data_IF_749022989932
#
_entry.id   IF_749022989932
#
_cell.length_a   1.000
_cell.length_b   1.000
_cell.length_c   1.000
_cell.angle_alpha   90.00
_cell.angle_beta   90.00
_cell.angle_gamma   90.00
#
_symmetry.space_group_name_H-M   'P 1'
#
loop_
_entity.id
_entity.type
_entity.pdbx_description
1 polymer ?
#
# COMPACT_ATOMS: atom_id res chain seq x y z
N UNK A 1 93.13 19.59 -41.67
CA UNK A 1 93.13 19.49 -40.41
C UNK A 1 92.59 20.47 -39.88
N UNK A 2 92.71 21.80 -40.20
CA UNK A 2 92.51 22.98 -39.45
C UNK A 2 90.69 23.21 -40.40
N UNK A 3 90.34 23.12 -41.42
CA UNK A 3 89.43 23.32 -41.66
C UNK A 3 88.28 22.41 -41.54
N UNK A 4 88.76 20.92 -40.51
CA UNK A 4 87.36 19.49 -40.13
C UNK A 4 87.36 20.36 -38.93
N UNK A 5 88.28 20.92 -38.06
CA UNK A 5 88.07 21.45 -36.56
C UNK A 5 86.99 22.35 -37.03
N UNK A 6 87.29 23.12 -37.46
CA UNK A 6 86.21 24.47 -38.00
C UNK A 6 84.74 24.49 -37.87
N UNK A 7 84.67 23.15 -38.91
CA UNK A 7 83.37 22.30 -39.54
C UNK A 7 82.88 21.89 -38.58
N UNK A 8 83.58 21.03 -37.48
CA UNK A 8 83.17 20.76 -36.37
C UNK A 8 82.90 21.58 -34.96
N UNK A 9 83.55 22.73 -34.70
CA UNK A 9 83.01 23.35 -34.09
C UNK A 9 81.81 24.55 -34.09
N UNK A 10 81.36 24.83 -35.33
CA UNK A 10 80.62 24.92 -36.18
C UNK A 10 79.16 24.03 -35.47
N UNK A 11 79.05 22.96 -36.70
CA UNK A 11 78.40 22.03 -36.26
C UNK A 11 78.18 21.52 -34.45
N UNK A 12 78.96 21.48 -33.78
CA UNK A 12 78.66 22.16 -32.12
C UNK A 12 77.84 23.06 -31.35
N UNK A 13 78.52 24.05 -32.20
CA UNK A 13 77.61 25.18 -32.04
C UNK A 13 76.23 25.17 -32.23
N UNK A 14 75.81 24.73 -33.57
CA UNK A 14 74.75 24.37 -33.71
C UNK A 14 73.90 23.66 -33.02
N UNK A 15 74.15 22.69 -32.85
CA UNK A 15 73.83 21.47 -32.06
C UNK A 15 73.33 22.04 -30.23
N UNK A 16 74.17 22.76 -29.83
CA UNK A 16 74.10 23.20 -28.69
C UNK A 16 72.71 24.36 -28.42
N UNK A 17 72.85 25.22 -29.68
CA UNK A 17 71.74 26.20 -29.72
C UNK A 17 70.23 25.36 -30.18
N UNK A 18 70.31 24.15 -30.84
CA UNK A 18 69.30 23.59 -31.20
C UNK A 18 68.70 22.79 -29.92
N UNK A 19 69.71 22.45 -28.89
CA UNK A 19 69.09 21.85 -27.69
C UNK A 19 68.74 22.88 -26.40
N UNK A 20 69.56 24.67 -26.50
CA UNK A 20 68.99 25.12 -25.45
C UNK A 20 67.71 25.64 -26.25
N UNK A 21 67.22 25.67 -27.38
CA UNK A 21 65.47 26.00 -27.71
C UNK A 21 65.06 24.80 -27.70
N UNK A 22 65.17 23.47 -27.55
CA UNK A 22 64.46 22.44 -27.69
C UNK A 22 63.72 22.15 -25.81
N UNK A 23 65.21 22.72 -25.26
CA UNK A 23 64.55 23.05 -23.23
C UNK A 23 63.75 24.03 -23.20
N UNK A 24 64.35 25.02 -23.96
CA UNK A 24 62.99 26.13 -23.88
C UNK A 24 62.19 25.80 -24.30
N UNK A 25 61.24 24.86 -24.80
CA UNK A 25 60.20 24.42 -25.47
C UNK A 25 59.51 23.60 -24.47
N UNK A 26 60.29 22.67 -23.78
CA UNK A 26 60.00 21.74 -22.89
C UNK A 26 59.39 22.51 -21.60
N UNK A 27 60.32 23.69 -21.37
CA UNK A 27 59.88 24.42 -19.63
C UNK A 27 58.87 25.37 -19.80
N UNK A 28 58.68 26.12 -21.30
CA UNK A 28 57.49 26.64 -21.84
C UNK A 28 56.25 25.71 -21.22
N UNK A 29 56.11 24.25 -22.25
CA UNK A 29 55.26 23.33 -22.17
C UNK A 29 55.27 22.87 -20.94
N UNK A 30 56.08 22.49 -19.89
CA UNK A 30 56.17 22.16 -18.22
C UNK A 30 54.92 23.46 -17.95
N UNK A 31 55.62 24.82 -17.93
CA UNK A 31 55.04 25.91 -17.39
C UNK A 31 53.02 25.83 -17.88
N UNK A 32 52.98 25.72 -19.51
CA UNK A 32 51.79 25.87 -19.47
C UNK A 32 50.76 24.51 -18.55
N UNK A 33 51.42 23.28 -18.47
CA UNK A 33 50.75 22.36 -18.06
C UNK A 33 50.52 22.49 -16.37
N UNK A 34 51.39 23.04 -15.41
CA UNK A 34 51.57 23.63 -14.50
C UNK A 34 49.87 24.61 -14.00
N UNK A 35 50.02 26.02 -14.96
CA UNK A 35 48.84 26.36 -15.67
C UNK A 35 47.72 25.09 -15.17
N UNK A 36 47.53 24.83 -16.00
CA UNK A 36 46.04 23.98 -16.33
C UNK A 36 45.87 22.87 -15.32
N UNK A 37 46.91 22.45 -14.42
CA UNK A 37 46.90 21.51 -13.30
C UNK A 37 46.42 22.05 -12.31
N UNK A 38 46.96 23.68 -11.81
CA UNK A 38 46.32 24.17 -11.17
C UNK A 38 44.51 24.56 -11.24
N UNK A 39 44.62 25.51 -12.66
CA UNK A 39 43.04 25.56 -13.52
C UNK A 39 42.22 24.07 -12.88
N UNK A 40 42.28 23.36 -13.33
CA UNK A 40 41.74 21.97 -12.95
C UNK A 40 41.38 21.81 -11.38
N UNK A 41 42.79 21.41 -10.62
CA UNK A 41 42.64 21.54 -8.97
C UNK A 41 41.52 22.41 -8.41
N UNK A 42 41.25 24.04 -9.02
CA UNK A 42 40.40 25.03 -8.68
C UNK A 42 38.66 24.42 -8.86
N UNK A 43 38.85 23.88 -10.65
CA UNK A 43 37.39 23.17 -10.40
C UNK A 43 36.96 22.14 -9.74
N UNK A 44 37.82 21.22 -9.32
CA UNK A 44 37.64 20.27 -9.13
C UNK A 44 37.38 20.38 -7.16
N UNK A 45 37.90 21.26 -6.66
CA UNK A 45 37.61 22.40 -5.98
C UNK A 45 36.10 22.60 -5.60
N UNK A 46 36.13 23.36 -6.45
CA UNK A 46 34.28 23.90 -6.94
C UNK A 46 33.46 23.20 -6.71
N UNK A 47 33.46 21.94 -7.57
CA UNK A 47 32.47 20.81 -7.98
C UNK A 47 32.43 20.20 -6.56
N UNK A 48 33.46 20.20 -5.63
CA UNK A 48 33.36 19.33 -4.52
C UNK A 48 32.15 20.20 -2.99
N UNK A 49 32.16 21.54 -3.49
CA UNK A 49 31.90 22.53 -2.50
C UNK A 49 29.99 22.46 -3.19
N UNK A 50 29.81 22.64 -4.41
CA UNK A 50 28.39 22.34 -5.30
C UNK A 50 27.84 20.87 -4.43
N UNK A 51 28.26 19.78 -4.33
CA UNK A 51 27.99 18.46 -3.77
C UNK A 51 28.06 18.43 -2.38
N UNK A 52 28.55 19.19 -1.37
CA UNK A 52 28.45 19.06 -0.25
C UNK A 52 27.28 20.34 0.21
N UNK A 53 27.32 21.24 -0.59
CA UNK A 53 25.85 21.92 -0.76
C UNK A 53 24.67 20.70 -0.82
N UNK A 54 24.91 20.02 -2.48
CA UNK A 54 23.71 19.17 -2.29
C UNK A 54 23.36 18.40 -1.18
N UNK A 55 24.17 18.07 -0.61
CA UNK A 55 23.67 17.15 0.22
C UNK A 55 23.35 17.44 1.64
N UNK A 56 23.97 18.87 1.91
CA UNK A 56 22.98 19.48 3.57
C UNK A 56 21.26 19.98 2.39
N UNK A 57 21.26 20.36 1.65
CA UNK A 57 19.77 20.75 0.98
C UNK A 57 19.11 19.19 0.86
N UNK A 58 19.45 18.30 0.73
CA UNK A 58 18.86 16.75 0.82
C UNK A 58 18.47 16.60 1.95
N UNK A 59 19.57 16.76 3.38
CA UNK A 59 19.08 16.37 4.78
C UNK A 59 18.08 17.21 5.10
N UNK A 60 18.29 18.32 5.08
CA UNK A 60 17.27 19.65 5.12
C UNK A 60 16.09 18.87 4.59
N UNK A 61 15.66 18.58 3.50
CA UNK A 61 14.69 18.23 3.00
C UNK A 61 14.08 17.19 3.54
N UNK A 62 14.38 15.91 3.91
CA UNK A 62 14.75 14.94 4.75
C UNK A 62 13.82 15.29 6.22
N UNK A 63 14.55 16.04 6.95
CA UNK A 63 14.05 17.14 8.17
C UNK A 63 12.84 17.54 7.33
N UNK A 64 12.90 18.48 7.13
CA UNK A 64 11.61 19.03 6.69
C UNK A 64 10.26 18.57 6.52
N UNK A 65 10.34 17.44 5.62
CA UNK A 65 9.54 15.98 5.40
C UNK A 65 8.95 15.16 6.29
N UNK A 66 9.85 14.68 7.55
CA UNK A 66 9.83 14.25 8.57
C UNK A 66 8.96 14.69 9.60
N UNK A 67 9.18 16.00 9.67
CA UNK A 67 7.97 17.27 10.85
C UNK A 67 7.18 17.18 10.00
N UNK A 68 6.94 17.42 9.14
CA UNK A 68 5.28 17.76 8.27
C UNK A 68 4.59 16.18 8.34
N UNK A 69 5.70 15.07 8.35
CA UNK A 69 4.56 13.61 8.75
C UNK A 69 4.22 13.60 10.12
N UNK A 70 5.22 13.85 10.90
CA UNK A 70 4.94 13.87 12.71
C UNK A 70 3.94 14.72 13.11
N UNK A 71 3.54 16.01 12.27
CA UNK A 71 2.75 17.25 12.85
C UNK A 71 1.26 16.58 12.26
N UNK A 72 1.84 15.74 11.10
CA UNK A 72 -0.38 15.27 10.56
C UNK A 72 -0.54 14.09 11.23
N UNK A 73 0.39 13.44 11.40
CA UNK A 73 0.09 12.48 12.54
C UNK A 73 -0.66 12.55 14.01
N UNK A 74 0.12 13.72 14.53
CA UNK A 74 -0.22 14.05 15.98
C UNK A 74 -1.68 14.56 15.37
N UNK A 75 -2.23 15.69 14.33
CA UNK A 75 -3.27 16.43 14.08
C UNK A 75 -4.46 14.99 13.85
N UNK A 76 -4.16 13.97 12.87
CA UNK A 76 -5.19 13.10 12.61
C UNK A 76 -5.34 11.91 14.35
N UNK A 77 -4.12 11.79 14.75
CA UNK A 77 -4.59 11.24 16.58
C UNK A 77 -5.80 12.14 17.26
N UNK A 78 -5.36 13.35 17.21
CA UNK A 78 -6.00 14.20 18.37
C UNK A 78 -7.55 14.46 17.44
N UNK A 79 -7.77 14.49 16.10
CA UNK A 79 -8.94 14.27 15.66
C UNK A 79 -9.63 12.80 16.14
N UNK A 80 -9.44 11.98 15.48
CA UNK A 80 -9.52 10.38 15.93
C UNK A 80 -10.13 10.43 17.27
N UNK A 81 -9.56 11.07 18.80
CA UNK A 81 -9.74 11.14 19.72
C UNK A 81 -10.71 11.92 20.30
N UNK A 82 -10.90 12.83 19.19
CA UNK A 82 -12.06 13.49 19.93
C UNK A 82 -13.37 13.15 19.07
N UNK A 83 -13.25 12.48 17.56
CA UNK A 83 -14.62 11.95 17.59
C UNK A 83 -14.69 10.51 18.64
N UNK A 84 -13.92 10.04 19.17
CA UNK A 84 -14.38 9.23 20.53
C UNK A 84 -14.81 9.34 21.30
N UNK A 85 -14.50 10.74 21.72
CA UNK A 85 -15.04 11.33 23.25
C UNK A 85 -16.74 11.63 22.39
N UNK A 86 -17.11 11.96 21.04
CA UNK A 86 -18.17 12.34 20.93
C UNK A 86 -19.20 11.11 20.78
N UNK A 87 -18.45 10.21 20.69
CA UNK A 87 -19.34 8.61 20.12
C UNK A 87 -19.99 8.78 21.58
N UNK A 88 -18.90 8.46 22.54
CA UNK A 88 -19.30 8.22 24.16
C UNK A 88 -20.31 9.04 24.51
N UNK A 89 -20.35 9.94 24.45
CA UNK A 89 -20.96 11.54 24.56
C UNK A 89 -22.58 11.30 24.05
N UNK A 90 -22.77 10.47 22.68
CA UNK A 90 -23.93 10.39 22.41
C UNK A 90 -24.39 9.24 22.58
N UNK A 91 -23.52 7.70 23.32
CA UNK A 91 -24.06 6.91 23.66
C UNK A 91 -24.69 7.22 25.44
N UNK A 92 -24.00 7.57 26.18
CA UNK A 92 -24.45 8.23 27.37
C UNK A 92 -25.98 9.45 27.31
N UNK A 93 -26.17 9.75 26.11
CA UNK A 93 -27.28 10.55 25.65
C UNK A 93 -28.00 9.67 25.51
N UNK A 94 -28.34 8.58 25.04
CA UNK A 94 -29.11 7.80 24.36
C UNK A 94 -29.64 6.90 25.10
N UNK A 95 -28.95 6.20 26.29
CA UNK A 95 -29.10 5.74 27.16
C UNK A 95 -30.39 6.44 28.58
N UNK A 96 -29.56 7.70 28.47
CA UNK A 96 -30.55 9.01 29.36
C UNK A 96 -32.01 8.81 28.55
N UNK A 97 -31.82 9.09 27.65
CA UNK A 97 -33.09 9.58 26.53
C UNK A 97 -34.32 8.05 26.89
N UNK A 98 -33.47 6.72 26.89
CA UNK A 98 -34.27 5.63 27.24
C UNK A 98 -34.11 5.41 28.86
N UNK A 99 -33.96 5.63 29.87
CA UNK A 99 -34.52 6.01 31.12
C UNK A 99 -35.77 7.19 31.29
N UNK A 100 -35.63 8.12 30.87
CA UNK A 100 -36.75 9.36 30.96
C UNK A 100 -37.67 8.41 29.75
N UNK A 101 -37.65 7.53 29.14
CA UNK A 101 -38.93 6.95 27.99
C UNK A 101 -39.88 5.79 29.07
N UNK A 102 -38.78 5.67 29.32
CA UNK A 102 -38.81 3.94 30.52
C UNK A 102 -39.87 5.20 31.73
N UNK A 103 -39.24 5.78 32.24
CA UNK A 103 -40.06 6.46 33.38
C UNK A 103 -41.47 6.97 32.93
N UNK A 104 -41.60 7.96 32.02
CA UNK A 104 -42.68 8.44 31.67
C UNK A 104 -43.91 7.32 31.14
N UNK A 105 -43.55 5.95 30.32
CA UNK A 105 -44.35 5.13 30.66
C UNK A 105 -44.55 4.36 31.55
N UNK A 106 -43.96 4.37 32.57
CA UNK A 106 -44.48 4.06 33.80
C UNK A 106 -45.36 4.84 34.78
N UNK A 107 -45.25 5.98 34.42
CA UNK A 107 -46.13 7.25 34.73
C UNK A 107 -47.67 6.88 33.90
N UNK A 108 -47.58 6.75 32.92
CA UNK A 108 -48.94 6.39 32.38
C UNK A 108 -49.69 5.44 32.32
N UNK A 109 -48.76 4.06 32.76
CA UNK A 109 -49.29 2.85 33.38
C UNK A 109 -50.03 3.19 34.61
N UNK A 110 -49.51 4.36 35.58
CA UNK A 110 -50.22 4.54 36.96
C UNK A 110 -51.10 5.29 37.00
N UNK A 111 -51.52 6.86 35.63
CA UNK A 111 -52.22 6.53 35.53
C UNK A 111 -53.53 5.98 34.94
N UNK A 112 -53.32 5.40 34.13
CA UNK A 112 -54.40 4.45 33.52
C UNK A 112 -55.03 3.44 34.44
N UNK A 113 -54.54 2.75 35.34
CA UNK A 113 -54.84 1.84 36.69
C UNK A 113 -55.77 2.78 37.58
N UNK A 114 -55.54 4.55 37.66
CA UNK A 114 -56.38 4.88 38.27
C UNK A 114 -57.80 5.36 37.08
N UNK A 115 -58.02 4.81 36.28
CA UNK A 115 -59.46 4.65 35.43
C UNK A 115 -59.84 3.30 35.52
N UNK A 116 -59.56 2.19 36.28
CA UNK A 116 -60.27 1.16 36.25
C UNK A 116 -61.76 1.70 37.39
N UNK A 117 -62.74 1.57 36.23
CA UNK A 117 -63.99 1.51 36.58
C UNK A 117 -64.27 0.82 37.91
N UNK A 118 -65.54 1.32 38.93
CA UNK A 118 -65.98 0.89 40.04
C UNK A 118 -66.59 -0.53 40.20
N UNK A 119 -66.93 -1.41 39.03
CA UNK A 119 -66.90 -2.79 39.07
C UNK A 119 -65.84 -3.64 39.61
N UNK A 120 -64.72 -3.05 39.76
CA UNK A 120 -63.70 -4.20 39.99
C UNK A 120 -63.69 -4.55 41.61
N UNK A 121 -64.08 -3.69 42.26
CA UNK A 121 -64.17 -3.48 43.75
C UNK A 121 -65.43 -4.18 44.11
N UNK A 122 -66.37 -4.37 43.51
CA UNK A 122 -67.61 -5.18 43.59
C UNK A 122 -67.13 -6.48 43.48
N UNK A 123 -66.18 -7.11 42.54
CA UNK A 123 -65.88 -8.30 42.49
C UNK A 123 -64.54 -8.34 43.22
N UNK A 124 -64.01 -7.88 44.15
CA UNK A 124 -62.86 -8.03 45.01
C UNK A 124 -63.63 -8.22 46.33
N UNK A 125 -64.31 -7.53 46.59
CA UNK A 125 -65.71 -7.48 47.58
C UNK A 125 -66.33 -8.84 47.86
N UNK A 126 -66.92 -9.10 46.52
CA UNK A 126 -67.00 -10.89 46.63
C UNK A 126 -66.27 -11.58 46.72
N UNK A 127 -65.54 -11.94 46.69
CA UNK A 127 -64.54 -12.25 46.20
C UNK A 127 -63.76 -12.52 48.14
N UNK A 128 -63.84 -11.43 48.70
CA UNK A 128 -63.57 -11.51 50.36
C UNK A 128 -64.90 -11.99 51.20
N UNK A 129 -66.12 -11.75 50.56
CA UNK A 129 -67.32 -12.53 51.30
C UNK A 129 -67.06 -14.18 51.01
N UNK A 130 -66.51 -14.98 50.02
CA UNK A 130 -66.59 -15.87 49.76
C UNK A 130 -65.37 -17.03 50.58
N UNK A 131 -64.25 -15.74 51.03
CA UNK A 131 -63.20 -16.84 52.30
C UNK A 131 -63.89 -16.96 52.96
N UNK A 132 -65.11 -15.93 54.27
CA UNK A 132 -65.60 -16.18 55.21
C UNK A 132 -66.58 -17.51 55.41
N UNK A 133 -66.76 -17.94 53.96
CA UNK A 133 -67.88 -19.21 54.04
C UNK A 133 -66.98 -19.85 53.52
N UNK A 134 -65.59 -20.75 53.94
CA UNK A 134 -65.08 -21.80 53.80
C UNK A 134 -65.77 -22.93 54.72
N UNK A 135 -66.96 -23.47 54.21
CA UNK A 135 -67.60 -24.85 54.82
C UNK A 135 -66.26 -25.68 55.91
N UNK A 136 -65.92 -25.92 56.23
CA UNK A 136 -65.19 -26.65 57.25
C UNK A 136 -64.78 -28.32 56.79
N UNK A 137 -65.59 -28.89 56.00
CA UNK A 137 -66.07 -29.89 55.53
C UNK A 137 -65.48 -30.59 54.48
N UNK A 138 -65.29 -29.61 53.29
CA UNK A 138 -65.00 -29.80 51.67
C UNK A 138 -63.71 -30.05 51.27
N UNK A 139 -63.32 -31.36 51.48
CA UNK A 139 -61.80 -31.13 51.34
C UNK A 139 -61.56 -31.08 49.80
N UNK A 140 -60.92 -29.92 49.09
CA UNK A 140 -60.40 -30.31 47.69
C UNK A 140 -59.51 -31.33 47.37
N UNK A 141 -60.03 -31.91 46.29
CA UNK A 141 -59.12 -33.03 45.70
C UNK A 141 -57.51 -32.42 45.12
N UNK A 142 -56.55 -32.58 45.74
CA UNK A 142 -55.08 -32.01 44.85
C UNK A 142 -55.19 -31.89 43.55
N UNK A 143 -55.48 -31.57 42.34
CA UNK A 143 -55.55 -32.15 41.00
C UNK A 143 -53.62 -31.69 40.47
N UNK A 144 -52.81 -32.70 40.57
CA UNK A 144 -51.56 -32.60 40.52
C UNK A 144 -51.38 -32.43 39.30
N UNK A 145 -50.54 -30.83 39.28
CA UNK A 145 -50.18 -30.42 38.00
C UNK A 145 -48.61 -31.04 37.63
N UNK A 146 -48.71 -31.63 36.85
CA UNK A 146 -47.93 -32.29 35.81
C UNK A 146 -46.92 -30.73 35.19
N UNK A 147 -45.92 -30.98 36.25
CA UNK A 147 -44.22 -30.02 36.12
C UNK A 147 -43.86 -30.51 34.64
N UNK A 148 -44.08 -29.98 33.38
CA UNK A 148 -43.55 -30.09 32.19
C UNK A 148 -41.80 -29.48 32.60
N UNK A 149 -40.80 -30.55 32.41
CA UNK A 149 -39.44 -30.01 32.62
C UNK A 149 -39.13 -29.61 31.13
N UNK A 150 -38.78 -28.15 31.58
CA UNK A 150 -38.12 -27.63 29.74
C UNK A 150 -36.86 -27.61 30.02
N UNK A 151 -36.07 -28.47 29.24
CA UNK A 151 -34.73 -28.03 29.69
C UNK A 151 -34.24 -26.50 28.86
N UNK A 152 -33.83 -26.01 30.37
CA UNK A 152 -33.45 -24.59 29.98
C UNK A 152 -31.66 -24.97 29.16
N UNK A 153 -31.88 -25.00 28.22
CA UNK A 153 -30.79 -24.49 26.75
C UNK A 153 -30.14 -23.42 27.26
N UNK A 154 -29.21 -22.86 28.49
CA UNK A 154 -28.44 -21.65 28.33
C UNK A 154 -27.66 -22.24 27.24
N UNK A 155 -27.61 -21.17 26.10
CA UNK A 155 -27.21 -20.50 25.16
C UNK A 155 -26.01 -19.78 25.89
N UNK A 156 -25.24 -20.51 25.59
CA UNK A 156 -23.98 -18.98 25.83
C UNK A 156 -23.87 -18.49 24.84
N UNK A 157 -23.94 -17.02 24.87
CA UNK A 157 -24.40 -16.03 23.89
C UNK A 157 -23.15 -15.76 23.38
N UNK A 158 -21.98 -16.10 23.94
CA UNK A 158 -20.52 -15.69 23.65
C UNK A 158 -20.09 -16.45 22.25
N UNK A 159 -20.54 -18.07 21.97
CA UNK A 159 -20.44 -18.88 20.63
C UNK A 159 -20.73 -18.42 19.83
N UNK A 160 -22.29 -17.50 20.05
CA UNK A 160 -22.91 -17.41 18.76
C UNK A 160 -22.68 -15.68 18.15
N UNK A 161 -21.78 -15.63 18.55
CA UNK A 161 -20.93 -14.22 17.56
C UNK A 161 -19.72 -14.70 16.69
N UNK A 162 -19.10 -15.77 17.53
CA UNK A 162 -18.33 -16.31 16.55
C UNK A 162 -18.39 -17.25 15.20
N UNK A 163 -19.64 -18.11 15.06
CA UNK A 163 -19.78 -18.85 14.72
C UNK A 163 -20.81 -18.52 13.26
N UNK A 164 -20.76 -17.07 13.32
CA UNK A 164 -21.92 -16.35 12.88
C UNK A 164 -21.22 -15.51 11.58
N UNK A 165 -20.00 -14.80 12.15
CA UNK A 165 -18.51 -13.96 11.34
C UNK A 165 -18.16 -15.06 10.39
N UNK A 166 -17.56 -16.16 10.46
CA UNK A 166 -17.07 -17.50 10.00
C UNK A 166 -18.49 -17.94 9.01
N UNK A 167 -19.31 -17.90 9.18
CA UNK A 167 -20.42 -18.17 8.21
C UNK A 167 -20.70 -16.89 7.18
N UNK A 168 -20.63 -15.54 7.51
CA UNK A 168 -20.56 -14.75 6.54
C UNK A 168 -19.40 -14.33 5.73
N UNK A 169 -17.86 -14.61 6.24
CA UNK A 169 -16.95 -14.95 5.23
C UNK A 169 -17.09 -16.16 4.39
N UNK A 170 -17.18 -17.37 4.96
CA UNK A 170 -17.16 -18.33 3.93
C UNK A 170 -18.93 -18.19 2.77
N UNK A 171 -19.81 -17.47 2.51
CA UNK A 171 -21.12 -17.03 2.01
C UNK A 171 -20.28 -15.98 1.41
N UNK A 172 -19.25 -15.24 1.46
CA UNK A 172 -18.21 -14.24 0.66
C UNK A 172 -18.08 -14.98 -0.13
N UNK A 173 -17.07 -16.22 0.28
CA UNK A 173 -16.23 -17.07 -0.68
C UNK A 173 -16.72 -17.56 -1.85
N UNK A 174 -18.11 -18.20 -1.52
CA UNK A 174 -18.98 -18.47 -2.87
C UNK A 174 -19.55 -17.46 -3.82
N UNK A 175 -19.39 -16.26 -3.18
CA UNK A 175 -19.70 -15.23 -4.25
C UNK A 175 -18.76 -15.03 -5.35
N UNK A 176 -17.50 -14.64 -4.63
CA UNK A 176 -16.24 -14.52 -5.52
C UNK A 176 -16.17 -16.03 -6.53
N UNK A 177 -16.45 -16.98 -6.30
CA UNK A 177 -16.33 -17.96 -7.27
C UNK A 177 -17.25 -17.79 -8.47
N UNK A 178 -18.36 -17.10 -8.52
CA UNK A 178 -19.13 -17.21 -9.47
C UNK A 178 -18.99 -15.96 -10.81
N UNK A 179 -18.35 -14.93 -10.28
CA UNK A 179 -18.57 -13.64 -11.07
C UNK A 179 -17.29 -12.66 -11.48
N UNK A 180 -16.09 -12.91 -10.94
CA UNK A 180 -14.63 -12.54 -11.47
C UNK A 180 -14.22 -12.69 -12.83
N UNK A 181 -14.59 -11.77 -13.45
CA UNK A 181 -13.86 -11.76 -15.15
C UNK A 181 -12.73 -11.73 -15.22
N UNK A 182 -11.52 -11.35 -14.03
CA UNK A 182 -10.24 -11.55 -14.22
C UNK A 182 -10.20 -13.14 -14.19
N UNK A 183 -11.29 -14.06 -13.37
CA UNK A 183 -11.37 -15.64 -13.59
C UNK A 183 -10.96 -15.89 -14.95
N UNK A 184 -11.49 -15.63 -16.00
CA UNK A 184 -11.40 -16.07 -17.19
C UNK A 184 -10.14 -15.86 -17.86
N UNK A 185 -9.15 -14.81 -17.42
CA UNK A 185 -7.73 -14.73 -18.09
C UNK A 185 -6.96 -15.48 -17.23
N UNK A 186 -7.15 -16.59 -16.21
CA UNK A 186 -6.11 -17.07 -15.37
C UNK A 186 -6.38 -18.62 -15.94
N UNK A 187 -5.09 -19.41 -16.13
CA UNK A 187 -5.01 -20.62 -16.64
C UNK A 187 -5.10 -21.88 -15.44
N UNK A 188 -5.98 -22.94 -15.79
CA UNK A 188 -6.00 -23.94 -14.94
C UNK A 188 -5.49 -23.92 -13.92
N UNK A 189 -4.30 -24.13 -13.57
CA UNK A 189 -3.21 -24.74 -12.90
C UNK A 189 -3.26 -23.27 -11.41
N UNK A 190 -3.14 -22.18 -12.12
CA UNK A 190 -3.19 -20.38 -11.30
C UNK A 190 -4.54 -20.78 -10.10
N UNK A 191 -5.76 -21.31 -11.05
CA UNK A 191 -6.66 -21.38 -10.03
C UNK A 191 -6.92 -22.50 -9.57
N UNK A 192 -6.43 -23.52 -9.72
CA UNK A 192 -6.13 -24.56 -8.81
C UNK A 192 -5.22 -24.30 -7.56
N UNK A 193 -4.42 -23.71 -7.74
CA UNK A 193 -3.53 -22.72 -6.86
C UNK A 193 -4.18 -21.60 -5.41
N UNK A 194 -5.06 -21.35 -6.18
CA UNK A 194 -6.17 -20.31 -5.43
C UNK A 194 -7.05 -20.88 -5.08
N UNK A 195 -7.91 -22.15 -5.29
CA UNK A 195 -8.80 -22.87 -4.89
C UNK A 195 -7.93 -23.40 -3.57
N UNK A 196 -6.78 -24.03 -3.48
CA UNK A 196 -6.19 -24.68 -2.54
C UNK A 196 -5.77 -23.55 -1.84
N UNK A 197 -5.20 -22.45 -1.84
CA UNK A 197 -5.18 -21.28 -1.15
C UNK A 197 -6.28 -21.02 -0.15
N UNK A 198 -7.41 -20.99 -0.85
CA UNK A 198 -8.34 -19.98 -0.41
C UNK A 198 -9.38 -21.69 0.31
N UNK A 199 -9.13 -22.65 0.57
CA UNK A 199 -9.21 -23.76 0.93
C UNK A 199 -8.48 -24.30 2.39
N UNK A 200 -7.51 -23.75 2.61
CA UNK A 200 -6.17 -23.67 3.46
C UNK A 200 -5.91 -22.52 3.90
N UNK A 201 -5.95 -21.56 3.78
CA UNK A 201 -5.16 -20.30 4.29
C UNK A 201 -6.11 -19.63 4.88
N UNK A 202 -6.08 -18.76 6.19
CA UNK A 202 -6.12 -17.29 6.31
C UNK A 202 -5.93 -16.48 5.43
N UNK A 203 -7.05 -15.44 5.52
CA UNK A 203 -7.34 -14.29 4.69
C UNK A 203 -5.40 -13.32 4.81
N UNK A 204 -4.77 -13.74 6.52
CA UNK A 204 -3.71 -12.91 6.07
C UNK A 204 -2.41 -13.82 5.59
N UNK A 205 -2.70 -14.86 5.30
CA UNK A 205 -1.58 -16.09 4.56
C UNK A 205 -0.65 -15.64 3.91
N UNK A 206 0.65 -15.28 3.57
CA UNK A 206 1.53 -14.76 3.04
C UNK A 206 1.55 -15.39 1.35
N UNK A 207 1.34 -15.15 0.46
CA UNK A 207 1.49 -15.52 -0.69
C UNK A 207 2.90 -15.23 -1.43
N UNK A 208 3.06 -14.38 -1.40
CA UNK A 208 4.13 -13.93 -1.95
C UNK A 208 5.15 -13.42 -0.94
N UNK A 209 6.30 -12.74 -1.07
CA UNK A 209 7.45 -12.49 -0.61
C UNK A 209 8.58 -12.18 -0.87
N UNK A 210 9.21 -10.85 -0.94
CA UNK A 210 10.57 -10.18 -1.34
C UNK A 210 11.76 -10.66 -0.83
N UNK A 211 13.28 -10.97 -1.59
CA UNK A 211 13.82 -11.94 -0.84
C UNK A 211 14.71 -11.35 0.61
N UNK A 212 14.21 -10.07 0.86
CA UNK A 212 14.51 -9.45 2.05
C UNK A 212 13.25 -8.98 2.63
N UNK A 213 11.82 -9.78 2.78
CA UNK A 213 11.16 -10.01 3.35
C UNK A 213 10.30 -8.62 3.75
N UNK A 214 11.05 -7.25 3.14
CA UNK A 214 10.18 -6.38 3.20
C UNK A 214 8.91 -6.07 2.84
N UNK A 215 8.92 -6.93 1.81
CA UNK A 215 7.70 -6.85 1.12
C UNK A 215 6.41 -8.51 0.59
N UNK A 216 5.03 -8.17 1.26
CA UNK A 216 4.57 -9.47 1.34
C UNK A 216 3.41 -8.96 0.24
N UNK A 217 2.48 -9.84 -0.05
CA UNK A 217 1.40 -10.12 -0.42
C UNK A 217 0.39 -11.39 0.46
N UNK A 218 -0.56 -10.97 0.69
CA UNK A 218 -1.33 -11.76 1.31
C UNK A 218 -2.65 -12.24 0.60
N UNK A 219 -3.33 -13.63 0.99
CA UNK A 219 -4.19 -14.23 0.46
C UNK A 219 -5.64 -13.06 0.29
N UNK A 220 -5.38 -11.92 1.00
CA UNK A 220 -6.64 -11.12 1.34
C UNK A 220 -5.87 -9.79 -0.26
N UNK A 221 -4.96 -9.77 -0.59
CA UNK A 221 -4.52 -9.37 -1.11
C UNK A 221 -4.95 -9.52 -3.11
N UNK A 222 -4.74 -11.03 -2.99
CA UNK A 222 -4.99 -11.94 -4.24
C UNK A 222 -7.08 -11.93 -4.35
N UNK A 223 -7.39 -11.20 -3.30
CA UNK A 223 -8.48 -11.36 -3.36
C UNK A 223 -9.26 -10.31 -3.85
N UNK A 224 -8.70 -9.00 -3.19
CA UNK A 224 -8.68 -7.77 -4.15
C UNK A 224 -8.86 -7.56 -5.62
N UNK A 225 -7.08 -8.50 -6.04
CA UNK A 225 -7.34 -8.20 -7.09
C UNK A 225 -8.59 -8.98 -8.06
N UNK A 226 -9.08 -10.10 -7.48
CA UNK A 226 -9.76 -11.17 -7.84
C UNK A 226 -11.22 -10.31 -8.26
N UNK A 227 -11.50 -9.68 -7.14
CA UNK A 227 -12.76 -8.99 -6.94
C UNK A 227 -13.11 -7.32 -7.67
N UNK A 228 -12.27 -7.36 -8.11
CA UNK A 228 -11.62 -5.93 -9.20
C UNK A 228 -12.05 -4.44 -8.22
N UNK A 229 -11.44 -5.06 -7.02
CA UNK A 229 -11.51 -4.13 -5.60
C UNK A 229 -10.48 -3.08 -5.95
N UNK A 230 -10.29 -2.05 -5.47
CA UNK A 230 -8.97 -1.05 -4.95
C UNK A 230 -7.69 -1.85 -4.49
N UNK A 231 -6.84 -1.80 -5.00
CA UNK A 231 -5.65 -2.46 -4.42
C UNK A 231 -5.03 -2.26 -3.55
N UNK A 232 -4.36 -2.73 -2.41
CA UNK A 232 -3.71 -2.33 -1.50
C UNK A 232 -2.42 -1.81 -1.76
N UNK A 233 -1.53 -0.86 -1.22
CA UNK A 233 -0.41 0.00 -1.62
C UNK A 233 0.79 -1.35 -1.66
N UNK A 234 0.25 -2.31 -0.89
CA UNK A 234 1.74 -3.60 -0.73
C UNK A 234 1.59 -4.47 -2.16
N UNK A 235 0.33 -4.69 -2.58
CA UNK A 235 0.37 -5.09 -3.68
C UNK A 235 0.73 -4.15 -5.40
N UNK A 236 0.47 -3.41 -4.96
CA UNK A 236 1.23 -2.48 -6.20
C UNK A 236 2.85 -2.06 -6.23
N UNK A 237 3.29 -2.31 -4.82
CA UNK A 237 4.63 -2.56 -4.51
C UNK A 237 5.67 -3.41 -4.70
N UNK A 238 5.05 -4.32 -4.41
CA UNK A 238 5.27 -6.26 -4.52
C UNK A 238 5.38 -6.08 -5.91
N UNK A 239 4.52 -6.01 -6.97
CA UNK A 239 4.68 -6.18 -7.97
C UNK A 239 5.59 -5.13 -8.90
N UNK A 240 5.47 -4.13 -8.73
CA UNK A 240 6.21 -2.97 -9.32
C UNK A 240 8.15 -3.77 -8.81
N UNK A 241 8.21 -4.36 -7.93
CA UNK A 241 9.62 -4.87 -7.27
C UNK A 241 9.80 -6.20 -8.46
N UNK A 242 8.58 -6.83 -8.80
CA UNK A 242 8.76 -8.08 -9.41
C UNK A 242 9.11 -7.77 -11.55
N UNK A 243 8.12 -6.41 -11.33
CA UNK A 243 8.69 -6.04 -13.30
C UNK A 243 9.76 -5.52 -12.93
N UNK A 244 10.25 -4.76 -12.02
CA UNK A 244 12.06 -4.58 -11.96
C UNK A 244 12.97 -5.26 -11.69
N UNK A 245 12.80 -6.48 -10.94
CA UNK A 245 13.24 -7.67 -11.61
C UNK A 245 13.34 -8.75 -12.41
N UNK A 246 12.20 -8.47 -13.24
CA UNK A 246 12.06 -9.07 -14.95
C UNK A 246 12.65 -7.88 -16.07
N UNK A 247 13.09 -7.09 -15.74
CA UNK A 247 13.93 -6.39 -16.31
C UNK A 247 15.23 -5.47 -16.21
N UNK A 248 15.41 -6.37 -15.28
CA UNK A 248 17.21 -5.64 -14.71
C UNK A 248 18.02 -6.04 -16.18
N UNK A 249 18.35 -6.94 -16.82
CA UNK A 249 19.34 -6.46 -18.24
C UNK A 249 18.23 -5.63 -19.27
N UNK A 250 17.16 -4.92 -19.06
CA UNK A 250 16.60 -4.15 -19.90
C UNK A 250 16.28 -2.84 -19.55
N UNK A 251 16.98 -2.36 -18.39
CA UNK A 251 17.02 -0.98 -17.98
C UNK A 251 17.20 0.17 -18.45
N UNK A 252 15.71 0.46 -18.55
CA UNK A 252 15.25 1.62 -19.55
C UNK A 252 16.81 2.84 -19.22
N UNK A 253 17.34 3.11 -20.34
CA UNK A 253 18.68 4.25 -19.54
C UNK A 253 17.87 5.54 -19.28
N UNK A 254 17.49 5.26 -17.94
CA UNK A 254 17.68 6.71 -16.97
C UNK A 254 18.74 7.26 -16.70
N UNK A 255 18.83 8.66 -17.83
CA UNK A 255 20.21 9.55 -17.46
C UNK A 255 19.06 10.07 -17.12
N UNK A 256 18.65 10.31 -15.40
CA UNK A 256 18.91 11.21 -14.52
C UNK A 256 20.71 10.86 -14.40
N UNK A 257 21.14 12.09 -14.50
CA UNK A 257 22.47 12.66 -13.57
C UNK A 257 22.47 12.08 -12.23
N UNK A 258 22.64 10.83 -11.68
CA UNK A 258 22.94 10.65 -10.73
C UNK A 258 23.88 9.46 -10.96
N UNK A 259 24.55 9.13 -9.49
CA UNK A 259 25.92 8.54 -9.45
C UNK A 259 25.48 6.80 -9.33
N UNK A 260 26.44 5.86 -10.09
CA UNK A 260 26.30 4.61 -10.08
C UNK A 260 26.44 3.76 -8.65
N UNK A 261 25.67 3.55 -7.43
CA UNK A 261 25.60 2.31 -6.68
C UNK A 261 24.59 2.44 -6.39
N UNK A 262 23.13 2.16 -6.01
CA UNK A 262 22.53 1.50 -5.07
C UNK A 262 21.51 0.99 -5.71
N UNK A 263 20.97 -0.44 -5.82
CA UNK A 263 19.25 -1.31 -5.84
C UNK A 263 18.29 0.00 -5.14
N UNK A 264 17.71 0.46 -6.17
CA UNK A 264 16.63 1.25 -5.92
C UNK A 264 15.41 0.65 -5.83
N UNK A 265 14.74 0.64 -4.37
CA UNK A 265 13.41 0.09 -4.40
C UNK A 265 12.86 1.48 -4.62
N UNK A 266 12.05 1.27 -5.90
CA UNK A 266 11.05 2.57 -5.90
C UNK A 266 9.72 2.77 -5.43
N UNK A 267 9.71 3.78 -4.13
CA UNK A 267 8.14 3.44 -3.70
C UNK A 267 7.23 3.81 -4.44
N UNK A 268 6.00 4.02 -4.09
CA UNK A 268 4.93 4.10 -4.93
C UNK A 268 5.26 5.97 -5.10
N UNK A 269 5.92 6.68 -4.14
CA UNK A 269 6.60 7.88 -4.45
C UNK A 269 7.01 8.29 -5.73
N UNK A 270 7.77 7.76 -6.14
CA UNK A 270 8.74 8.06 -7.00
C UNK A 270 8.03 7.90 -8.49
N UNK A 271 6.66 6.76 -8.54
CA UNK A 271 5.76 6.80 -9.47
C UNK A 271 5.43 8.00 -9.75
N UNK A 272 5.01 8.94 -8.54
CA UNK A 272 3.94 9.86 -9.16
C UNK A 272 4.78 11.30 -9.42
N UNK A 273 6.00 11.20 -9.02
CA UNK A 273 7.06 12.18 -9.54
C UNK A 273 7.47 11.74 -10.94
N UNK A 274 7.60 10.71 -11.43
CA UNK A 274 8.09 9.96 -12.46
C UNK A 274 7.20 10.18 -13.45
N UNK A 275 5.18 9.76 -13.12
CA UNK A 275 4.19 10.69 -13.72
C UNK A 275 4.29 11.84 -14.19
N UNK A 276 4.77 13.06 -12.78
CA UNK A 276 4.62 14.43 -13.25
C UNK A 276 5.99 14.60 -14.58
N UNK A 277 7.58 14.34 -14.15
CA UNK A 277 8.33 14.56 -14.96
C UNK A 277 7.91 13.93 -16.52
N UNK A 278 7.28 12.80 -16.32
CA UNK A 278 7.14 12.69 -17.85
C UNK A 278 6.19 13.38 -18.38
N UNK A 279 5.15 13.83 -17.77
CA UNK A 279 3.81 14.71 -17.91
C UNK A 279 4.70 16.15 -18.50
N UNK A 280 5.79 16.76 -17.94
CA UNK A 280 6.33 17.63 -18.02
C UNK A 280 7.52 17.67 -18.86
N UNK A 281 8.22 16.76 -18.99
CA UNK A 281 9.19 16.84 -20.57
C UNK A 281 8.28 16.20 -21.80
N UNK A 282 7.10 16.17 -21.94
CA UNK A 282 6.65 15.93 -23.19
C UNK A 282 5.95 17.07 -23.45
N UNK A 283 5.11 18.24 -22.56
CA UNK A 283 4.50 19.14 -22.77
C UNK A 283 5.42 20.55 -23.48
N UNK A 284 6.09 20.28 -24.36
CA UNK A 284 7.08 21.03 -24.71
C UNK A 284 6.11 22.54 -25.55
N UNK A 285 5.54 23.38 -24.89
CA UNK A 285 5.40 24.89 -25.43
C UNK A 285 6.91 25.14 -24.99
N UNK A 286 7.06 26.03 -25.88
CA UNK A 286 8.13 26.99 -26.13
C UNK A 286 8.17 28.06 -25.03
N UNK A 287 9.46 28.30 -24.79
CA UNK A 287 9.90 29.65 -23.82
C UNK A 287 9.22 30.62 -23.29
N UNK A 288 8.89 31.14 -22.39
CA UNK A 288 9.04 32.83 -22.20
C UNK A 288 7.47 32.79 -21.71
N UNK A 289 8.12 33.38 -20.08
CA UNK A 289 7.18 34.36 -19.65
C UNK A 289 5.48 33.66 -18.49
N UNK A 290 5.42 33.78 -17.62
CA UNK A 290 4.45 33.94 -16.50
C UNK A 290 3.34 32.17 -16.75
N UNK A 291 3.90 31.26 -16.48
CA UNK A 291 2.81 30.17 -16.68
C UNK A 291 2.01 29.70 -15.72
N UNK A 292 0.43 30.42 -15.53
CA UNK A 292 -0.52 29.81 -15.17
C UNK A 292 -0.96 28.54 -16.48
N UNK A 293 -0.09 27.69 -16.83
CA UNK A 293 -0.87 26.84 -17.82
C UNK A 293 -0.82 25.61 -16.85
N UNK A 294 -2.17 25.62 -16.45
CA UNK A 294 -3.11 23.99 -16.14
C UNK A 294 -2.85 23.78 -17.86
N UNK A 295 -1.50 22.71 -18.12
CA UNK A 295 -1.70 22.24 -18.96
C UNK A 295 -2.23 20.64 -18.97
N UNK A 296 -3.35 20.50 -19.98
CA UNK A 296 -4.32 19.33 -19.91
C UNK A 296 -3.51 18.16 -20.05
N UNK A 297 -3.30 17.82 -18.96
CA UNK A 297 -2.90 16.25 -18.47
C UNK A 297 -3.05 14.64 -18.82
N UNK A 298 -4.70 15.24 -19.05
CA UNK A 298 -5.76 14.51 -19.94
C UNK A 298 -5.78 14.09 -21.16
N UNK A 299 -4.57 15.07 -22.15
CA UNK A 299 -4.18 14.30 -22.93
C UNK A 299 -3.30 13.18 -23.40
N UNK A 300 -2.13 12.91 -22.32
CA UNK A 300 -1.14 12.10 -22.64
C UNK A 300 -1.08 10.79 -21.56
N UNK A 301 -2.27 11.05 -20.60
CA UNK A 301 -2.31 9.84 -19.46
C UNK A 301 -3.23 9.25 -19.58
N UNK A 302 -3.87 7.51 -20.04
CA UNK A 302 -4.06 7.06 -19.70
C UNK A 302 -5.50 7.52 -18.70
N UNK A 303 -6.73 7.67 -18.87
CA UNK A 303 -7.88 7.84 -18.17
C UNK A 303 -8.53 6.85 -17.63
N UNK A 304 -8.69 6.79 -16.37
CA UNK A 304 -9.70 5.79 -16.03
C UNK A 304 -11.07 5.54 -16.64
N UNK A 305 -11.45 4.34 -16.68
CA UNK A 305 -12.48 4.31 -17.11
C UNK A 305 -13.97 4.84 -16.17
N UNK A 306 -14.69 5.39 -16.79
CA UNK A 306 -15.80 5.98 -15.55
C UNK A 306 -16.10 5.26 -14.99
N UNK A 307 -16.38 5.12 -13.65
CA UNK A 307 -17.05 4.69 -12.16
C UNK A 307 -16.29 3.20 -11.69
N UNK A 308 -14.78 3.24 -12.35
CA UNK A 308 -13.80 2.18 -12.15
C UNK A 308 -12.76 2.78 -10.87
N UNK A 309 -12.56 2.71 -9.93
CA UNK A 309 -11.31 2.89 -8.89
C UNK A 309 -10.03 2.37 -9.04
N UNK A 310 -9.97 2.33 -9.82
CA UNK A 310 -8.40 1.07 -10.37
C UNK A 310 -7.24 2.08 -10.35
N UNK A 311 -6.65 3.31 -9.36
CA UNK A 311 -5.88 4.14 -10.00
C UNK A 311 -3.96 2.84 -9.46
N UNK A 312 -4.11 2.29 -8.27
CA UNK A 312 -3.23 1.08 -8.58
C UNK A 312 -3.12 0.02 -9.62
N UNK A 313 -3.78 -0.08 -10.39
CA UNK A 313 -3.77 -0.67 -11.48
C UNK A 313 -3.33 -0.20 -12.84
N UNK A 314 -3.93 1.15 -13.29
CA UNK A 314 -3.32 2.40 -14.26
C UNK A 314 -1.89 2.38 -13.77
N UNK A 315 -1.61 2.58 -12.76
CA UNK A 315 -0.21 2.82 -12.60
C UNK A 315 0.80 1.58 -13.02
N UNK A 316 0.26 0.25 -12.39
CA UNK A 316 1.23 -0.73 -12.63
C UNK A 316 1.19 -1.04 -14.18
N UNK A 317 -0.21 -0.94 -15.25
CA UNK A 317 -0.33 -0.93 -16.37
C UNK A 317 0.89 0.23 -17.13
N UNK A 318 1.05 1.59 -16.57
CA UNK A 318 1.78 2.34 -16.75
C UNK A 318 3.53 2.28 -16.79
N UNK A 319 3.43 1.84 -16.16
CA UNK A 319 5.19 1.43 -15.74
C UNK A 319 5.49 0.07 -16.61
N UNK A 320 4.28 -1.00 -16.57
CA UNK A 320 4.79 -2.14 -17.83
C UNK A 320 5.32 -1.52 -18.91
N UNK A 321 4.40 -0.65 -19.49
CA UNK A 321 4.17 0.53 -20.74
C UNK A 321 5.73 1.06 -20.58
N UNK A 322 5.92 1.62 -20.22
CA UNK A 322 7.45 2.46 -19.73
C UNK A 322 8.75 1.49 -19.78
N UNK A 323 8.50 0.29 -18.74
CA UNK A 323 9.85 -0.92 -18.60
C UNK A 323 10.02 -1.71 -20.08
N UNK A 324 8.81 -1.87 -20.40
CA UNK A 324 8.82 -2.30 -22.18
C UNK A 324 8.90 -1.70 -23.19
N UNK A 325 9.34 -0.16 -23.14
CA UNK A 325 9.06 0.63 -24.25
C UNK A 325 8.77 1.03 -25.07
N UNK A 326 6.71 0.79 -24.76
CA UNK A 326 5.73 0.50 -25.27
C UNK A 326 5.33 1.92 -25.85
N UNK A 327 4.44 1.43 -27.32
CA UNK A 327 3.59 2.87 -26.99
C UNK A 327 2.55 3.28 -26.22
N UNK A 328 2.73 4.46 -25.36
CA UNK A 328 1.06 4.54 -24.68
C UNK A 328 0.11 4.86 -25.04
N UNK A 329 -0.96 3.88 -24.47
CA UNK A 329 -2.70 3.86 -24.53
C UNK A 329 -2.92 4.87 -23.85
N UNK A 330 -3.84 6.17 -24.91
CA UNK A 330 -4.28 7.20 -24.77
C UNK A 330 -5.59 6.68 -23.76
N UNK A 331 -6.03 5.51 -23.84
CA UNK A 331 -6.96 4.78 -23.04
C UNK A 331 -6.51 3.15 -22.19
N UNK A 332 -7.09 3.18 -21.11
CA UNK A 332 -6.63 1.62 -20.62
C UNK A 332 -8.56 1.53 -20.36
N UNK A 333 -8.44 0.35 -21.56
CA UNK A 333 -9.92 -0.58 -21.01
C UNK A 333 -10.28 -1.00 -20.09
N UNK A 334 -11.28 -1.59 -19.82
CA UNK A 334 -11.75 -2.50 -18.50
C UNK A 334 -10.68 -4.18 -18.70
N UNK A 335 -11.03 -4.64 -19.61
CA UNK A 335 -10.37 -5.57 -19.99
C UNK A 335 -8.82 -5.78 -20.31
N UNK A 336 -8.04 -4.37 -20.54
CA UNK A 336 -6.33 -3.89 -20.32
C UNK A 336 -6.26 -4.16 -18.30
N UNK A 337 -7.48 -3.65 -17.68
CA UNK A 337 -7.31 -3.29 -16.68
C UNK A 337 -7.55 -5.00 -15.73
N UNK A 338 -8.60 -5.71 -15.75
CA UNK A 338 -8.92 -7.48 -15.87
C UNK A 338 -7.33 -8.15 -15.87
N UNK A 339 -6.56 -7.96 -17.35
CA UNK A 339 -5.75 -8.36 -17.92
C UNK A 339 -3.94 -8.08 -17.08
N UNK A 340 -3.98 -6.69 -16.61
CA UNK A 340 -2.95 -6.60 -15.54
C UNK A 340 -3.23 -7.00 -14.31
N UNK A 341 -4.32 -7.21 -13.78
CA UNK A 341 -4.75 -8.28 -12.66
C UNK A 341 -4.76 -9.35 -12.51
N UNK A 342 -4.79 -9.80 -13.64
CA UNK A 342 -4.33 -11.30 -14.16
C UNK A 342 -3.07 -11.51 -13.85
N UNK A 343 -2.42 -10.62 -14.52
CA UNK A 343 -0.65 -10.84 -14.47
C UNK A 343 -0.38 -10.37 -13.59
N UNK A 344 -0.54 -9.73 -12.31
CA UNK A 344 -0.18 -9.74 -11.01
C UNK A 344 -0.35 -10.62 -10.57
N UNK A 345 -1.56 -11.76 -10.64
CA UNK A 345 -1.65 -12.77 -9.19
C UNK A 345 -1.02 -13.86 -10.04
N UNK A 346 -0.63 -13.82 -11.36
CA UNK A 346 0.06 -14.57 -12.09
C UNK A 346 1.84 -15.05 -11.74
N UNK A 347 2.16 -13.34 -11.60
CA UNK A 347 2.94 -13.53 -11.29
C UNK A 347 3.51 -13.69 -9.82
N UNK A 348 2.89 -13.12 -8.80
CA UNK A 348 2.63 -13.64 -7.18
C UNK A 348 2.78 -15.03 -6.58
N UNK A 349 1.74 -15.93 -7.36
CA UNK A 349 1.39 -17.23 -7.66
C UNK A 349 2.66 -18.25 -8.28
N UNK A 350 3.45 -17.27 -9.17
CA UNK A 350 4.77 -18.32 -10.08
C UNK A 350 6.10 -18.10 -9.32
N UNK A 351 6.27 -17.19 -8.47
CA UNK A 351 7.20 -17.34 -7.49
C UNK A 351 7.63 -17.35 -6.73
N UNK A 352 6.51 -18.05 -6.18
CA UNK A 352 6.20 -18.60 -4.99
C UNK A 352 6.55 -20.46 -5.18
N UNK A 353 6.72 -20.60 -6.26
CA UNK A 353 6.80 -22.39 -6.99
C UNK A 353 8.30 -22.41 -6.69
N UNK A 354 9.10 -20.99 -7.24
CA UNK A 354 10.79 -21.15 -7.31
C UNK A 354 11.31 -21.08 -5.61
N UNK A 355 10.51 -20.44 -4.94
CA UNK A 355 11.23 -20.45 -3.50
C UNK A 355 10.89 -21.40 -2.91
N UNK A 356 10.12 -22.54 -2.87
CA UNK A 356 10.00 -24.08 -2.14
C UNK A 356 11.15 -25.09 -2.48
N UNK A 357 11.34 -24.92 -3.91
CA UNK A 357 12.24 -25.29 -4.37
C UNK A 357 14.14 -25.41 -3.52
N UNK A 358 14.18 -24.05 -3.27
CA UNK A 358 15.42 -23.73 -3.05
C UNK A 358 15.50 -24.29 -1.80
N UNK A 359 15.07 -24.88 -0.22
CA UNK A 359 15.53 -25.17 0.94
C UNK A 359 15.18 -26.26 1.30
N UNK A 360 15.79 -27.49 0.60
CA UNK A 360 16.34 -28.71 0.97
C UNK A 360 17.70 -28.64 1.39
N UNK A 361 18.46 -28.23 2.74
CA UNK A 361 19.96 -28.23 2.76
C UNK A 361 19.68 -29.91 2.70
N UNK A 362 20.46 -30.74 1.32
CA UNK A 362 21.41 -32.21 1.94
C UNK A 362 21.83 -32.51 2.54
N UNK A 363 21.41 -33.42 4.28
CA UNK A 363 22.58 -33.29 5.27
C UNK A 363 24.02 -33.87 4.54
N UNK A 364 24.69 -33.38 5.09
CA UNK A 364 26.24 -33.05 4.82
C UNK A 364 25.95 -34.64 5.36
N UNK A 365 26.27 -35.74 4.44
CA UNK A 365 26.84 -37.08 4.59
C UNK A 365 28.49 -36.88 5.05
N UNK A 366 28.49 -36.84 6.05
CA UNK A 366 29.89 -36.51 6.62
C UNK A 366 30.89 -37.95 6.44
N UNK A 367 31.67 -37.52 5.54
CA UNK A 367 32.58 -38.94 5.42
C UNK A 367 33.70 -39.34 6.74
N UNK A 368 34.02 -40.20 6.39
CA UNK A 368 34.87 -41.21 7.05
C UNK A 368 36.34 -40.35 8.09
#
# INVERSE_FOLDING_TARGET
MKNQIQNLDKQNKKLCLAKDRYIQTLLNKASVLEKQKAKQQDINNALQMEIDEFKIHEVTQCYANETKGAVHQVTQNATLEKIRRLEREKEELELELLDIRVHEERQKRKAEKSLISPNSNIIALKARERKKNIDADFVYEEVKKKTKTGKELFIDVDDLVESQEDERENKKLRKLKANAEVRKLLNHESWMAIETLWNTADISTVVWSSKDELMHVTAHDIETLLLESALSTRSVDAYMNILMQQHVDQQPTFILETPPAKSFVFPSFFVRKLIADYINSHSKSSAGKGISNTVHIEQFSPQQPDGFVECGVVVIFLMNQYLMNQERSKVISIEECRKTRAEMILAFLSEQSKLSTSKVPQPVQNLK
#
